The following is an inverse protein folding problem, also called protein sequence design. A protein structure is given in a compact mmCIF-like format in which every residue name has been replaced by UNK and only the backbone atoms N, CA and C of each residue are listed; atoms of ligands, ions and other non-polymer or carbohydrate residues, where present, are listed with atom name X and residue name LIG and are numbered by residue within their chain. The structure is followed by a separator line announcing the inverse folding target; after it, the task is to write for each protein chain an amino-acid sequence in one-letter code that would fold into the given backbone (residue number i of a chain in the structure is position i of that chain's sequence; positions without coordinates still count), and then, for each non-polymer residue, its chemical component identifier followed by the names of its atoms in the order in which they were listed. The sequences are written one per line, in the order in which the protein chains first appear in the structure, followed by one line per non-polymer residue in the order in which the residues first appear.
data_IF_002503289108
#
_entry.id   IF_002503289108
#
_cell.length_a   1.000
_cell.length_b   1.000
_cell.length_c   1.000
_cell.angle_alpha   90.00
_cell.angle_beta   90.00
_cell.angle_gamma   90.00
#
_symmetry.space_group_name_H-M   'P 1'
#
loop_
_entity.id
_entity.type
_entity.pdbx_description
1 polymer ?
#
# COMPACT_ATOMS: atom_id res chain seq x y z
N UNK A 1 18.39 4.91 14.30
CA UNK A 1 17.97 3.80 12.57
C UNK A 1 19.58 4.29 11.79
N UNK A 2 20.24 3.21 11.40
CA UNK A 2 21.44 3.52 10.30
C UNK A 2 20.89 3.61 8.84
N UNK A 3 21.28 4.40 7.81
CA UNK A 3 20.95 4.09 6.58
C UNK A 3 21.75 2.91 6.00
N UNK A 4 22.66 2.11 6.85
CA UNK A 4 23.50 0.46 6.18
C UNK A 4 21.75 -0.58 6.96
N UNK A 5 21.37 -0.47 8.14
CA UNK A 5 20.25 -0.93 8.67
C UNK A 5 18.91 -1.06 7.41
N UNK A 6 18.61 0.03 7.19
CA UNK A 6 17.16 0.15 6.42
C UNK A 6 17.63 -0.32 5.15
N UNK A 7 18.97 -0.06 4.40
CA UNK A 7 19.10 -0.86 3.33
C UNK A 7 19.47 -2.37 3.67
N UNK A 8 19.89 -2.99 4.50
CA UNK A 8 19.71 -4.33 4.85
C UNK A 8 18.56 -4.81 4.61
N UNK A 9 17.11 -4.14 5.50
CA UNK A 9 16.13 -4.65 5.86
C UNK A 9 15.04 -4.64 4.52
N UNK A 10 15.39 -3.85 3.42
CA UNK A 10 15.08 -3.48 1.98
C UNK A 10 15.31 -4.46 0.94
N UNK A 11 17.02 -4.86 1.24
CA UNK A 11 17.55 -6.09 0.65
C UNK A 11 16.36 -7.35 0.87
N UNK A 12 16.46 -8.11 1.87
CA UNK A 12 15.91 -8.97 2.88
C UNK A 12 14.10 -8.86 2.45
N UNK A 13 13.43 -7.83 2.03
CA UNK A 13 12.01 -7.78 1.59
C UNK A 13 12.34 -8.18 0.39
N UNK A 14 13.23 -7.80 -0.77
CA UNK A 14 13.28 -7.85 -2.58
C UNK A 14 13.54 -9.75 -2.82
N UNK A 15 14.16 -9.89 -1.49
CA UNK A 15 14.75 -11.48 -1.80
C UNK A 15 13.31 -12.39 -1.04
N UNK A 16 12.40 -12.07 -0.11
CA UNK A 16 11.02 -12.78 -0.16
C UNK A 16 10.55 -12.48 -1.49
N UNK A 17 10.44 -11.66 -1.99
CA UNK A 17 9.45 -11.11 -3.35
C UNK A 17 10.11 -12.08 -4.56
N UNK A 18 11.07 -12.56 -4.65
CA UNK A 18 11.49 -13.36 -5.38
C UNK A 18 11.03 -14.94 -6.00
N UNK A 19 10.53 -15.17 -4.55
CA UNK A 19 9.96 -16.11 -4.30
C UNK A 19 8.49 -16.49 -3.89
N UNK A 20 7.83 -14.87 -3.81
CA UNK A 20 6.39 -14.96 -3.96
C UNK A 20 5.97 -14.97 -4.88
N UNK A 21 4.55 -15.55 -5.20
CA UNK A 21 3.34 -16.06 -6.34
C UNK A 21 2.46 -15.22 -6.25
N UNK A 22 1.60 -14.97 -4.95
CA UNK A 22 0.91 -14.09 -4.63
C UNK A 22 1.18 -12.82 -3.25
N UNK A 23 0.64 -11.77 -3.32
CA UNK A 23 0.38 -10.78 -2.29
C UNK A 23 -0.99 -10.59 -2.31
N UNK A 24 -1.46 -11.05 -0.56
CA UNK A 24 -2.52 -10.82 -0.13
C UNK A 24 -2.87 -9.83 1.13
N UNK A 25 -3.91 -8.99 0.68
CA UNK A 25 -3.37 -8.42 1.69
C UNK A 25 -5.52 -8.47 2.99
N UNK A 26 -5.14 -8.69 3.91
CA UNK A 26 -6.43 -9.33 4.77
C UNK A 26 -6.34 -8.39 6.13
N UNK A 27 -7.75 -8.15 6.47
CA UNK A 27 -8.25 -7.47 7.95
C UNK A 27 -9.13 -8.31 8.28
N UNK A 28 -9.30 -8.76 9.54
CA UNK A 28 -10.69 -8.99 10.27
C UNK A 28 -11.73 -8.17 10.07
N UNK A 29 -11.18 -6.80 9.69
CA UNK A 29 -12.59 -5.73 9.42
C UNK A 29 -12.95 -5.98 8.06
N UNK A 30 -12.67 -7.20 7.11
CA UNK A 30 -12.91 -7.37 5.52
C UNK A 30 -12.44 -7.26 4.30
N UNK A 31 -11.42 -6.61 4.91
CA UNK A 31 -10.65 -6.25 3.54
C UNK A 31 -10.49 -7.33 3.06
N UNK A 32 -10.47 -7.68 1.71
CA UNK A 32 -9.62 -9.02 1.28
C UNK A 32 -8.95 -8.82 -0.45
N UNK A 33 -7.69 -8.97 -0.41
CA UNK A 33 -7.14 -8.04 -1.78
C UNK A 33 -6.17 -9.43 -1.76
N UNK A 34 -5.90 -9.90 -3.31
CA UNK A 34 -4.73 -10.82 -3.79
C UNK A 34 -4.72 -10.16 -5.51
N UNK A 35 -3.14 -9.96 -5.17
CA UNK A 35 -2.36 -9.75 -6.33
C UNK A 35 -1.41 -10.95 -6.88
N UNK A 36 -1.15 -11.33 -7.97
CA UNK A 36 -0.48 -12.28 -8.65
C UNK A 36 1.09 -11.17 -8.54
N UNK A 37 2.26 -11.78 -8.11
CA UNK A 37 3.47 -10.63 -8.13
C UNK A 37 3.74 -10.35 -9.25
N UNK A 38 3.12 -11.39 -11.22
CA UNK A 38 3.60 -10.91 -12.24
C UNK A 38 2.86 -9.56 -12.89
N UNK A 39 1.37 -9.43 -11.87
CA UNK A 39 0.82 -8.12 -11.85
C UNK A 39 1.32 -7.04 -11.20
N UNK A 40 2.58 -6.76 -9.72
CA UNK A 40 2.98 -5.64 -9.04
C UNK A 40 4.32 -5.34 -10.22
N UNK A 41 4.43 -4.04 -9.96
CA UNK A 41 5.75 -3.17 -10.12
C UNK A 41 5.87 -2.87 -8.52
N UNK A 42 7.22 -3.17 -8.22
CA UNK A 42 7.72 -2.38 -7.05
C UNK A 42 8.90 -1.47 -6.37
N UNK A 43 8.77 -0.40 -5.84
CA UNK A 43 10.20 0.49 -5.68
C UNK A 43 10.32 0.11 -3.98
N UNK A 44 11.43 0.64 -3.52
CA UNK A 44 12.06 0.86 -2.23
C UNK A 44 12.52 2.17 -1.96
N UNK A 45 11.85 2.79 -0.88
CA UNK A 45 12.24 4.01 -0.73
C UNK A 45 12.46 4.68 1.01
N UNK A 46 14.03 4.13 0.77
CA UNK A 46 15.00 3.38 1.99
C UNK A 46 15.48 5.37 2.23
N UNK A 47 15.92 6.42 1.93
CA UNK A 47 15.91 7.71 2.08
C UNK A 47 17.55 7.67 2.10
N UNK A 48 18.12 6.96 1.43
CA UNK A 48 19.63 6.76 1.38
C UNK A 48 19.67 6.65 -0.20
N UNK A 49 20.29 7.71 -1.30
CA UNK A 49 20.60 7.37 -2.14
C UNK A 49 21.54 6.26 -2.84
N UNK A 50 21.54 5.65 -4.24
CA UNK A 50 21.73 4.42 -3.98
C UNK A 50 23.40 4.52 -5.09
N UNK A 51 23.08 5.72 -5.73
CA UNK A 51 24.08 5.93 -7.06
C UNK A 51 24.56 7.81 -7.29
N UNK A 52 25.01 8.52 -7.56
CA UNK A 52 25.27 10.11 -8.05
C UNK A 52 23.84 10.37 -8.91
N UNK A 53 23.69 10.86 -8.45
CA UNK A 53 22.26 11.50 -9.70
C UNK A 53 20.67 11.27 -8.32
N UNK A 54 20.92 10.19 -7.40
CA UNK A 54 19.85 9.43 -6.87
C UNK A 54 19.06 10.88 -6.27
N UNK A 55 17.75 10.91 -6.63
CA UNK A 55 17.11 11.39 -5.18
C UNK A 55 16.39 10.68 -4.54
N UNK A 56 16.66 10.74 -2.84
CA UNK A 56 16.44 10.05 -1.81
C UNK A 56 15.41 10.44 -1.11
N UNK A 57 14.57 10.52 -0.50
CA UNK A 57 13.73 11.17 0.45
C UNK A 57 14.05 10.79 1.93
N UNK A 58 14.12 11.36 2.32
CA UNK A 58 14.61 11.54 4.18
C UNK A 58 13.62 12.14 4.53
N UNK A 59 12.85 11.59 5.42
CA UNK A 59 12.85 10.30 6.13
C UNK A 59 11.73 9.24 5.43
N UNK A 60 12.33 7.85 5.04
CA UNK A 60 11.37 6.92 4.17
C UNK A 60 12.63 5.44 5.15
N UNK A 61 11.41 4.54 5.13
CA UNK A 61 11.70 3.78 5.56
C UNK A 61 10.33 2.21 4.48
N UNK A 62 10.30 2.25 3.18
CA UNK A 62 9.08 1.31 2.97
C UNK A 62 9.09 1.09 1.65
N UNK A 63 8.52 -0.39 1.40
CA UNK A 63 8.60 -0.61 -0.31
C UNK A 63 6.90 -0.55 -0.59
N UNK A 64 6.95 0.13 -2.10
CA UNK A 64 5.29 0.21 -2.41
C UNK A 64 5.41 -0.97 -3.66
N UNK A 65 4.17 -0.81 -3.38
CA UNK A 65 3.96 -2.14 -4.63
C UNK A 65 2.78 -1.08 -5.68
N UNK A 66 2.89 -0.67 -6.95
CA UNK A 66 1.71 -0.46 -8.04
C UNK A 66 1.36 -1.58 -8.58
N UNK A 67 -0.15 -1.73 -8.68
CA UNK A 67 -0.82 -3.00 -9.48
C UNK A 67 -1.51 -2.14 -10.82
N UNK A 68 -1.03 -2.57 -11.90
CA UNK A 68 -2.55 -2.53 -12.68
C UNK A 68 -3.97 -3.17 -12.33
N UNK A 69 -4.82 -2.14 -11.84
CA UNK A 69 -5.59 -2.47 -10.83
C UNK A 69 -6.70 -3.22 -12.12
N UNK A 70 -6.57 -3.64 -13.22
CA UNK A 70 -7.93 -4.02 -14.16
C UNK A 70 -8.25 -4.99 -13.83
N UNK A 71 -9.63 -4.99 -13.77
CA UNK A 71 -9.93 -6.72 -13.25
C UNK A 71 -9.71 -6.62 -11.61
N UNK A 72 -9.72 -6.14 -11.05
CA UNK A 72 -9.41 -5.57 -9.74
C UNK A 72 -11.02 -6.07 -8.99
N UNK A 73 -11.33 -6.77 -8.12
CA UNK A 73 -12.69 -6.60 -7.91
C UNK A 73 -12.46 -7.17 -5.86
N UNK A 74 -13.03 -7.07 -5.25
CA UNK A 74 -12.84 -6.87 -3.71
C UNK A 74 -13.15 -5.51 -3.00
N UNK A 75 -13.39 -5.62 -1.92
CA UNK A 75 -13.35 -4.64 -0.84
C UNK A 75 -12.39 -4.53 0.16
N UNK A 76 -11.72 -2.62 0.09
CA UNK A 76 -10.74 -2.20 1.46
C UNK A 76 -11.93 -1.46 2.42
N UNK A 77 -11.45 -2.24 3.39
CA UNK A 77 -12.36 -1.79 4.58
C UNK A 77 -11.17 -0.92 5.35
N UNK A 78 -11.92 0.68 5.68
CA UNK A 78 -10.90 1.41 6.75
C UNK A 78 -11.49 1.49 8.21
N UNK A 79 -10.72 1.34 9.11
CA UNK A 79 -11.22 1.18 10.47
C UNK A 79 -10.92 2.70 11.32
N UNK A 80 -11.47 3.12 12.56
CA UNK A 80 -10.65 4.22 13.28
C UNK A 80 -9.43 3.91 13.83
N UNK A 81 -8.97 4.96 13.26
CA UNK A 81 -7.15 4.94 13.38
C UNK A 81 -6.57 5.11 12.13
N UNK A 82 -6.88 4.26 11.01
CA UNK A 82 -6.86 4.52 9.63
C UNK A 82 -6.44 6.06 8.97
N UNK A 83 -5.80 6.17 7.98
CA UNK A 83 -4.89 7.34 7.75
C UNK A 83 -5.39 7.42 6.28
N UNK A 84 -6.18 8.61 5.64
CA UNK A 84 -6.35 8.84 4.63
C UNK A 84 -5.54 9.82 3.99
N UNK A 85 -4.40 10.27 3.83
CA UNK A 85 -3.17 10.34 3.58
C UNK A 85 -3.81 11.77 2.61
N UNK A 86 -4.08 12.12 1.49
CA UNK A 86 -4.69 13.35 0.72
C UNK A 86 -5.46 14.46 1.15
N UNK A 87 -6.18 13.73 1.83
CA UNK A 87 -7.05 14.18 2.90
C UNK A 87 -6.64 14.80 4.13
N UNK A 88 -5.33 14.53 4.67
CA UNK A 88 -4.56 14.30 6.07
C UNK A 88 -5.94 14.00 6.74
N UNK A 89 -6.63 12.85 6.92
CA UNK A 89 -7.71 12.75 7.74
C UNK A 89 -7.46 11.61 8.63
N UNK A 90 -7.99 10.97 9.69
CA UNK A 90 -7.87 10.40 10.31
C UNK A 90 -9.25 9.84 10.46
N UNK A 91 -9.48 8.23 10.37
CA UNK A 91 -11.04 8.03 9.94
C UNK A 91 -11.41 7.68 11.36
N UNK A 92 -12.74 8.20 11.79
CA UNK A 92 -13.14 7.89 12.92
C UNK A 92 -14.37 7.10 13.05
N UNK A 93 -14.93 6.02 11.75
CA UNK A 93 -15.66 5.13 11.89
C UNK A 93 -15.81 4.69 10.77
N UNK A 94 -15.84 3.10 10.66
CA UNK A 94 -15.46 2.39 9.28
C UNK A 94 -15.98 2.96 8.28
N UNK A 95 -15.33 2.59 6.89
CA UNK A 95 -15.19 3.21 5.75
C UNK A 95 -15.13 2.26 4.78
N UNK A 96 -16.08 1.28 4.20
CA UNK A 96 -16.04 0.32 3.20
C UNK A 96 -16.08 0.83 1.41
N UNK A 97 -14.85 0.67 1.07
CA UNK A 97 -14.55 0.97 -0.58
C UNK A 97 -14.71 -0.43 -1.04
N UNK A 98 -16.14 -0.34 -1.99
CA UNK A 98 -16.25 -1.23 -3.18
C UNK A 98 -15.54 -1.28 -4.34
N UNK A 99 -15.02 -2.41 -4.58
CA UNK A 99 -14.12 -2.14 -6.18
C UNK A 99 -14.26 -2.94 -7.05
N UNK A 100 -14.75 -2.51 -8.40
CA UNK A 100 -14.96 -3.65 -9.39
C UNK A 100 -13.73 -3.51 -10.64
N UNK A 101 -13.19 -3.87 -10.99
CA UNK A 101 -12.73 -3.67 -12.51
C UNK A 101 -11.68 -2.49 -12.24
N UNK A 102 -11.15 -2.73 -11.01
CA UNK A 102 -9.80 -1.84 -10.94
C UNK A 102 -10.33 -0.21 -9.84
N UNK A 103 -12.04 -0.11 -10.36
CA UNK A 103 -12.08 1.47 -10.20
C UNK A 103 -12.98 0.80 -8.42
N UNK A 104 -12.70 2.12 -7.71
CA UNK A 104 -14.22 2.36 -6.91
C UNK A 104 -15.55 2.80 -7.16
N UNK A 105 -16.42 1.90 -6.82
CA UNK A 105 -17.65 1.86 -7.61
C UNK A 105 -18.59 2.33 -6.38
N UNK A 106 -18.44 2.16 -5.05
CA UNK A 106 -19.24 2.35 -3.54
C UNK A 106 -18.09 2.55 -2.31
N UNK A 107 -18.59 3.94 -2.00
CA UNK A 107 -17.89 4.12 -0.79
C UNK A 107 -19.05 3.97 0.13
N UNK A 108 -18.92 3.32 1.05
CA UNK A 108 -20.07 3.13 2.31
C UNK A 108 -19.85 3.76 3.57
N UNK A 109 -20.30 4.50 4.66
CA UNK A 109 -20.28 5.15 5.97
C UNK A 109 -20.23 6.61 6.14
N UNK A 110 -20.58 6.67 7.35
CA UNK A 110 -21.00 7.81 7.77
C UNK A 110 -19.94 9.33 7.52
N UNK A 111 -18.66 8.60 7.45
CA UNK A 111 -17.60 9.46 6.77
C UNK A 111 -17.26 9.78 5.33
N UNK A 112 -17.62 8.57 4.72
CA UNK A 112 -17.57 8.76 3.44
C UNK A 112 -17.31 10.22 2.68
N UNK A 113 -17.91 11.10 2.75
CA UNK A 113 -17.65 12.38 1.79
C UNK A 113 -16.80 13.13 2.75
N UNK A 114 -15.78 12.93 3.99
CA UNK A 114 -14.87 13.41 4.26
C UNK A 114 -13.25 12.93 4.06
N UNK A 115 -13.24 11.68 3.08
CA UNK A 115 -12.46 10.97 2.64
C UNK A 115 -12.26 11.16 1.28
N UNK A 116 -12.77 12.16 0.76
CA UNK A 116 -12.56 12.62 -0.84
C UNK A 116 -12.43 14.03 -0.53
#
# INVERSE_FOLDING_TARGET
MTSAGVLQRSNRIHTLLLNTDHVSINSEAGTNLVFSIDALSHDSYTGVPKGEGDLAIWPTGYLNFSADATGLEGEIVLMPGDIVNDALHLVKSPVVLQIRGGNIIEIVGNQAMQIF
#
